data_IF_807759240260
#
_entry.id   IF_807759240260
#
_cell.length_a   1.000
_cell.length_b   1.000
_cell.length_c   1.000
_cell.angle_alpha   90.00
_cell.angle_beta   90.00
_cell.angle_gamma   90.00
#
_symmetry.space_group_name_H-M   'P 1'
#
loop_
_entity.id
_entity.type
_entity.pdbx_description
1 polymer ?
#
# COMPACT_ATOMS: atom_id res chain seq x y z
N UNK A 1 -15.42 6.15 -1.96
CA UNK A 1 -14.20 5.29 -2.17
C UNK A 1 -14.84 4.00 -2.81
N UNK A 2 -14.59 3.44 -4.31
CA UNK A 2 -14.54 1.84 -4.88
C UNK A 2 -13.89 1.08 -3.92
N UNK A 3 -15.04 0.28 -3.56
CA UNK A 3 -14.46 -1.35 -2.58
C UNK A 3 -13.52 -2.02 -3.48
N UNK A 4 -12.37 -2.02 -2.36
CA UNK A 4 -11.17 -2.95 -3.19
C UNK A 4 -12.19 -4.49 -3.27
N UNK A 5 -12.22 -4.73 -4.51
CA UNK A 5 -12.78 -6.11 -5.27
C UNK A 5 -11.72 -6.97 -5.07
N UNK A 6 -11.81 -7.69 -4.06
CA UNK A 6 -11.40 -8.83 -3.13
C UNK A 6 -10.75 -9.64 -4.58
N UNK A 7 -11.97 -10.15 -5.11
CA UNK A 7 -12.23 -10.98 -6.48
C UNK A 7 -10.75 -10.71 -7.82
N UNK A 8 -10.40 -9.41 -7.40
CA UNK A 8 -9.30 -9.16 -8.65
C UNK A 8 -7.58 -9.53 -7.73
N UNK A 9 -7.69 -9.74 -6.26
CA UNK A 9 -6.71 -10.69 -5.85
C UNK A 9 -6.44 -11.78 -5.96
N UNK A 10 -5.59 -12.64 -6.33
CA UNK A 10 -5.31 -13.72 -5.55
C UNK A 10 -5.92 -14.35 -4.57
N UNK A 11 -6.37 -15.96 -3.88
CA UNK A 11 -6.49 -16.18 -3.03
C UNK A 11 -5.23 -16.21 -2.35
N UNK A 12 -4.12 -16.43 -2.69
CA UNK A 12 -2.78 -16.50 -2.17
C UNK A 12 -2.19 -14.73 -1.54
N UNK A 13 -3.40 -13.88 -2.28
CA UNK A 13 -2.25 -12.34 -1.81
C UNK A 13 -1.73 -12.44 -0.47
N UNK A 14 -2.38 -12.88 0.44
CA UNK A 14 -1.72 -12.30 1.83
C UNK A 14 0.05 -13.23 1.78
N UNK A 15 -0.50 -14.08 1.05
CA UNK A 15 1.46 -14.85 1.52
C UNK A 15 2.05 -14.24 0.52
N UNK A 16 1.80 -13.72 -0.31
CA UNK A 16 2.54 -12.84 -1.88
C UNK A 16 3.02 -12.13 -0.90
N UNK A 17 2.19 -10.80 -0.24
CA UNK A 17 2.64 -9.78 0.72
C UNK A 17 3.41 -10.06 1.82
N UNK A 18 3.02 -10.88 2.41
CA UNK A 18 3.98 -11.38 3.67
C UNK A 18 5.22 -11.60 3.47
N UNK A 19 5.81 -12.42 2.05
CA UNK A 19 6.74 -12.65 1.12
C UNK A 19 7.35 -11.20 1.10
N UNK A 20 6.94 -10.73 0.62
CA UNK A 20 7.52 -9.48 0.04
C UNK A 20 7.98 -8.36 1.25
N UNK A 21 7.29 -8.30 1.98
CA UNK A 21 7.86 -7.61 3.64
C UNK A 21 8.73 -7.76 4.06
N UNK A 22 8.86 -9.58 4.20
CA UNK A 22 9.90 -10.25 4.68
C UNK A 22 11.01 -10.04 4.26
N UNK A 23 11.33 -10.06 2.87
CA UNK A 23 12.29 -9.94 1.97
C UNK A 23 13.02 -8.39 2.10
N UNK A 24 12.42 -7.70 2.65
CA UNK A 24 13.14 -6.11 3.04
C UNK A 24 13.16 -6.06 4.32
N UNK A 25 13.48 -6.50 4.90
CA UNK A 25 13.14 -6.82 6.35
C UNK A 25 12.04 -5.71 7.04
N UNK A 26 10.96 -5.86 6.61
CA UNK A 26 9.98 -4.44 6.90
C UNK A 26 10.16 -3.54 6.55
N UNK A 27 11.15 -2.91 5.82
CA UNK A 27 11.38 -1.32 5.79
C UNK A 27 11.03 -0.37 4.92
N UNK A 28 10.73 0.08 4.53
CA UNK A 28 10.11 0.76 3.40
C UNK A 28 11.13 0.60 2.14
N UNK A 29 10.72 0.34 0.82
CA UNK A 29 11.70 0.14 -0.24
C UNK A 29 11.76 1.46 -0.67
N UNK A 30 11.24 2.55 -0.55
CA UNK A 30 11.44 3.65 -0.94
C UNK A 30 12.40 5.07 -0.59
N UNK A 31 11.98 5.27 1.28
CA UNK A 31 12.82 5.82 2.10
C UNK A 31 13.17 4.85 3.43
N UNK A 32 13.16 3.66 3.79
CA UNK A 32 14.29 2.69 4.81
C UNK A 32 13.91 2.74 5.95
N UNK A 33 12.43 3.17 5.78
CA UNK A 33 11.59 3.41 7.27
C UNK A 33 11.35 2.73 7.52
N UNK A 34 11.79 1.96 8.99
CA UNK A 34 11.08 0.52 9.63
C UNK A 34 9.77 1.16 9.96
N UNK A 35 9.20 0.20 9.19
CA UNK A 35 7.58 0.08 9.79
C UNK A 35 7.40 -1.58 10.74
N UNK A 36 6.30 -1.44 11.52
CA UNK A 36 6.28 -2.43 12.19
C UNK A 36 5.85 -4.27 11.92
N UNK A 37 6.70 -4.86 12.33
CA UNK A 37 6.73 -6.18 12.42
C UNK A 37 6.00 -7.02 12.82
N UNK A 38 5.42 -8.25 12.34
CA UNK A 38 4.78 -9.44 13.70
C UNK A 38 6.05 -9.21 14.36
N UNK A 39 4.69 -9.43 15.58
CA UNK A 39 5.82 -9.60 16.76
C UNK A 39 6.52 -8.19 17.41
N UNK A 40 6.61 -7.52 16.87
CA UNK A 40 6.76 -5.76 17.58
C UNK A 40 5.68 -5.23 18.53
N UNK A 41 6.03 -4.98 19.65
CA UNK A 41 5.41 -4.20 20.87
C UNK A 41 4.86 -2.45 20.68
N UNK A 42 3.67 -2.94 19.99
CA UNK A 42 2.59 -1.46 19.86
C UNK A 42 2.30 -0.83 20.88
N UNK A 43 2.19 -1.55 21.79
CA UNK A 43 1.15 -0.78 22.70
C UNK A 43 1.63 0.62 23.25
N UNK A 44 2.63 0.92 23.19
CA UNK A 44 3.09 2.76 23.45
C UNK A 44 2.51 3.36 22.03
N UNK A 45 1.85 2.53 21.30
CA UNK A 45 1.45 3.24 19.53
C UNK A 45 0.72 3.62 20.07
N UNK A 46 0.21 4.70 19.77
CA UNK A 46 -1.86 5.37 19.10
C UNK A 46 -2.05 4.36 17.89
N UNK A 47 -3.29 4.27 17.69
CA UNK A 47 -3.82 4.08 16.13
C UNK A 47 -3.53 4.87 15.20
N UNK A 48 -3.12 6.35 15.25
CA UNK A 48 -2.13 7.09 14.08
C UNK A 48 -1.41 6.72 13.61
N UNK A 49 -0.43 6.53 14.71
CA UNK A 49 1.16 5.79 14.90
C UNK A 49 0.70 4.58 14.15
N UNK A 50 0.19 3.47 14.56
CA UNK A 50 0.08 2.51 13.78
C UNK A 50 -0.49 2.32 12.35
N UNK A 51 -1.27 3.32 12.02
CA UNK A 51 -1.58 3.60 10.90
C UNK A 51 -0.14 3.93 9.64
N UNK A 52 0.44 5.13 10.40
CA UNK A 52 1.43 5.64 9.64
C UNK A 52 2.58 4.57 9.34
N UNK A 53 3.00 3.60 10.50
CA UNK A 53 3.90 2.78 10.44
C UNK A 53 3.35 1.09 9.87
N UNK A 54 2.48 1.51 9.67
CA UNK A 54 2.33 -0.05 8.80
C UNK A 54 2.43 -0.02 6.95
N UNK A 55 2.95 -0.83 7.14
CA UNK A 55 3.77 -1.51 5.41
C UNK A 55 3.16 -1.87 4.66
N UNK A 56 2.75 -1.43 3.92
CA UNK A 56 1.78 -1.71 2.37
C UNK A 56 2.45 -2.36 1.57
N UNK A 57 1.64 -3.11 0.61
CA UNK A 57 2.54 -3.44 -0.97
C UNK A 57 1.68 -2.94 -1.91
N UNK A 58 2.65 -2.30 -2.81
CA UNK A 58 2.29 -1.78 -3.67
C UNK A 58 2.59 -2.73 -5.25
N UNK A 59 1.44 -2.21 -6.50
CA UNK A 59 1.64 -2.72 -7.33
C UNK A 59 2.40 -1.28 -8.39
N UNK A 60 3.74 -1.40 -8.94
CA UNK A 60 4.43 -1.08 -9.51
C UNK A 60 3.53 0.03 -11.00
N UNK A 61 2.66 -0.93 -11.57
CA UNK A 61 2.11 -0.86 -12.74
C UNK A 61 0.07 -0.50 -12.34
N UNK A 62 0.40 -0.60 -11.04
CA UNK A 62 -1.53 -0.12 -10.81
C UNK A 62 -2.40 -1.45 -11.24
N UNK A 63 -1.79 -2.50 -11.59
CA UNK A 63 -2.52 -3.48 -11.36
C UNK A 63 -2.28 -4.62 -11.02
N UNK A 64 -3.28 -4.64 -10.07
CA UNK A 64 -3.68 -5.96 -8.83
C UNK A 64 -3.39 -6.78 -9.10
N UNK A 65 -3.89 -7.74 -10.27
CA UNK A 65 -3.76 -8.73 -10.66
C UNK A 65 -1.88 -9.33 -11.28
N UNK A 66 -1.27 -8.27 -11.80
CA UNK A 66 0.02 -8.67 -11.71
C UNK A 66 0.87 -8.68 -10.74
N UNK A 67 1.10 -9.78 -10.15
CA UNK A 67 1.65 -10.18 -8.74
C UNK A 67 3.01 -10.63 -8.76
N UNK A 68 3.63 -10.31 -10.65
CA UNK A 68 5.63 -10.73 -10.56
C UNK A 68 5.99 -9.84 -9.48
N UNK A 69 6.96 -10.79 -8.58
CA UNK A 69 7.98 -9.96 -7.61
C UNK A 69 8.45 -8.47 -8.36
N UNK A 70 8.74 -8.22 -9.61
CA UNK A 70 9.35 -7.29 -10.12
C UNK A 70 8.64 -5.95 -10.03
N UNK A 71 7.27 -6.38 -10.12
CA UNK A 71 6.24 -5.05 -9.66
C UNK A 71 5.85 -5.00 -8.69
N UNK A 72 5.97 -5.35 -7.44
CA UNK A 72 6.01 -5.28 -6.11
C UNK A 72 7.14 -4.68 -5.34
N UNK A 73 6.23 -3.63 -4.38
CA UNK A 73 7.56 -2.72 -3.80
C UNK A 73 6.48 -3.16 -2.08
N UNK A 74 7.17 -2.95 -1.02
CA UNK A 74 6.97 -2.80 -0.25
C UNK A 74 7.10 -1.42 0.31
N UNK A 75 6.01 -0.32 0.59
CA UNK A 75 6.35 1.26 1.10
C UNK A 75 5.12 1.12 2.30
N UNK A 76 5.60 2.10 3.04
CA UNK A 76 5.24 3.24 4.27
C UNK A 76 3.63 3.86 4.00
N UNK A 77 3.09 3.81 4.85
CA UNK A 77 1.77 4.37 4.59
C UNK A 77 1.98 5.95 3.43
N UNK A 78 2.74 6.33 3.81
CA UNK A 78 3.17 8.16 3.29
C UNK A 78 3.39 7.24 1.95
N UNK A 79 4.80 6.81 1.99
CA UNK A 79 5.30 6.37 0.85
C UNK A 79 4.19 6.29 -0.27
N UNK A 80 3.51 4.91 0.14
CA UNK A 80 1.98 4.33 -0.58
C UNK A 80 1.52 5.57 -1.06
N UNK A 81 1.00 6.10 -0.20
CA UNK A 81 -0.10 7.75 -0.30
C UNK A 81 0.69 8.50 -1.50
N UNK A 82 1.86 8.63 -1.69
CA UNK A 82 2.85 9.72 -2.22
C UNK A 82 2.73 9.13 -3.97
N UNK A 83 2.52 7.80 -3.67
CA UNK A 83 2.85 7.35 -5.47
C UNK A 83 1.01 7.11 -5.86
N UNK A 84 0.38 7.36 -5.20
CA UNK A 84 -1.53 7.88 -5.45
C UNK A 84 -1.87 9.13 -5.78
N UNK A 85 -0.80 10.08 -5.03
CA UNK A 85 -0.98 11.58 -5.19
C UNK A 85 -0.61 12.30 -6.64
N UNK A 86 -1.20 12.84 -7.11
CA UNK A 86 -1.18 13.19 -8.54
C UNK A 86 -1.79 12.49 -9.68
N UNK A 87 -2.23 11.23 -9.34
CA UNK A 87 -2.77 10.78 -10.23
C UNK A 87 -4.14 11.16 -10.20
N UNK A 88 -4.34 12.61 -11.72
CA UNK A 88 -5.69 13.34 -11.29
C UNK A 88 -6.91 11.68 -11.66
N UNK A 89 -7.59 11.61 -10.10
CA UNK A 89 -8.71 10.73 -10.82
C UNK A 89 -9.96 11.68 -11.73
N UNK A 90 -10.34 10.84 -12.39
CA UNK A 90 -11.38 11.31 -13.32
C UNK A 90 -12.09 12.15 -12.50
N UNK A 91 -11.90 13.70 -13.25
CA UNK A 91 -13.00 14.37 -12.75
C UNK A 91 -14.18 13.99 -13.37
N UNK A 92 -15.36 13.76 -12.50
CA UNK A 92 -16.70 13.45 -13.21
C UNK A 92 -16.94 14.65 -13.27
N UNK A 93 -17.73 14.58 -14.79
CA UNK A 93 -18.19 15.47 -15.29
C UNK A 93 -19.17 16.57 -14.87
N UNK A 94 -19.88 16.32 -13.75
CA UNK A 94 -20.38 17.04 -12.99
C UNK A 94 -20.03 17.90 -11.83
N UNK A 95 -18.48 17.92 -11.65
CA UNK A 95 -17.23 18.17 -11.19
C UNK A 95 -16.31 19.31 -11.67
N UNK A 96 -16.63 19.59 -13.15
CA UNK A 96 -16.38 20.67 -14.25
C UNK A 96 -17.20 21.58 -14.10
N UNK A 97 -18.87 21.31 -13.62
CA UNK A 97 -19.74 22.36 -14.22
C UNK A 97 -20.09 23.57 -12.41
N UNK A 98 -19.74 24.71 -13.27
CA UNK A 98 -20.16 26.21 -12.43
C UNK A 98 -21.71 26.28 -12.44
N UNK A 99 -22.32 25.82 -12.77
CA UNK A 99 -23.91 26.02 -13.02
C UNK A 99 -24.22 24.78 -13.09
#
# INVERSE_FOLDING_TARGET
MPKKSRERYPQNWSDIALVVKQEVNWQCSKCGLQCIRPGDDTSNLTRSQRMALTLTVHHSNFVPEDNRRSNLCALCTACHLSFHTRRKGNVSPGQLSLF
#
